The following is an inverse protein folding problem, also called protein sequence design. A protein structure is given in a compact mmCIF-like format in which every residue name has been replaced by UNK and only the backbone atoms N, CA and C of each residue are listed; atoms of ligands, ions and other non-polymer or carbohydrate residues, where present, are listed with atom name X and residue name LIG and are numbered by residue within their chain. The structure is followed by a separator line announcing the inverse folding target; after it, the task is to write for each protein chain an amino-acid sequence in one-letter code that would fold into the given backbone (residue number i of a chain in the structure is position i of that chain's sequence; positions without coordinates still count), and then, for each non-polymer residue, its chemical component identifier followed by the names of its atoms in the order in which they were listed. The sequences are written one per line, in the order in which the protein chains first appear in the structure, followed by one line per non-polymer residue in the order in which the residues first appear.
data_IF_647672333309
#
_entry.id   IF_647672333309
#
_cell.length_a   1.000
_cell.length_b   1.000
_cell.length_c   1.000
_cell.angle_alpha   90.00
_cell.angle_beta   90.00
_cell.angle_gamma   90.00
#
_symmetry.space_group_name_H-M   'P 1'
#
loop_
_entity.id
_entity.type
_entity.pdbx_description
1 polymer ?
#
# COMPACT_ATOMS: atom_id res chain seq x y z
N UNK A 1 -6.74 10.01 1.14
CA UNK A 1 -6.74 9.02 1.76
C UNK A 1 -5.07 9.51 3.03
N UNK A 2 -4.10 9.07 2.19
CA UNK A 2 -2.79 9.35 3.46
C UNK A 2 -3.30 10.54 4.50
N UNK A 3 -2.77 11.45 3.73
CA UNK A 3 -3.19 12.99 4.92
C UNK A 3 -4.23 13.08 6.01
N UNK A 4 -5.19 12.17 5.78
CA UNK A 4 -6.39 12.31 6.51
C UNK A 4 -6.40 10.91 7.48
N UNK A 5 -5.30 10.26 7.36
CA UNK A 5 -4.71 8.87 8.32
C UNK A 5 -3.53 9.56 8.75
N UNK A 6 -2.46 10.40 8.14
CA UNK A 6 -1.51 10.78 9.43
C UNK A 6 -1.86 11.90 10.43
N UNK A 7 -2.90 13.01 10.04
CA UNK A 7 -4.08 13.97 10.97
C UNK A 7 -4.62 13.21 11.77
N UNK A 8 -5.23 11.60 11.28
CA UNK A 8 -5.79 10.69 12.56
C UNK A 8 -5.18 10.07 13.66
N UNK A 9 -4.13 9.52 13.61
CA UNK A 9 -3.19 9.08 13.70
C UNK A 9 -2.62 9.99 14.67
N UNK A 10 -2.04 11.47 14.77
CA UNK A 10 -1.54 12.93 14.72
C UNK A 10 -2.51 13.02 16.22
N UNK A 11 -3.79 13.10 15.78
CA UNK A 11 -4.82 13.64 16.98
C UNK A 11 -4.46 12.70 18.51
N UNK A 12 -4.70 11.28 18.16
CA UNK A 12 -4.69 10.12 18.97
C UNK A 12 -3.08 10.19 19.40
N UNK A 13 -2.03 9.65 18.88
CA UNK A 13 -1.06 9.69 19.90
C UNK A 13 0.22 11.33 19.46
N UNK A 14 -0.55 12.56 19.38
CA UNK A 14 0.31 14.01 19.33
C UNK A 14 1.52 13.82 19.10
N UNK A 15 1.91 12.37 18.03
CA UNK A 15 3.64 12.33 17.61
C UNK A 15 3.70 11.99 16.12
N UNK A 16 4.67 12.41 15.48
CA UNK A 16 4.48 12.10 13.80
C UNK A 16 5.80 10.62 14.49
N UNK A 17 7.02 10.94 15.23
CA UNK A 17 7.60 9.75 15.06
C UNK A 17 7.17 8.17 15.55
N UNK A 18 7.32 7.53 14.23
CA UNK A 18 7.25 6.02 14.39
C UNK A 18 7.10 5.13 15.43
N UNK A 19 8.46 5.37 16.35
CA UNK A 19 8.59 4.46 17.74
C UNK A 19 7.63 4.94 18.92
N UNK A 20 7.04 6.51 18.95
CA UNK A 20 6.28 6.99 19.75
C UNK A 20 4.80 6.40 19.49
N UNK A 21 4.49 6.35 18.32
CA UNK A 21 3.26 5.93 17.61
C UNK A 21 3.17 4.59 17.85
N UNK A 22 4.30 3.88 17.93
CA UNK A 22 3.07 2.53 18.22
C UNK A 22 3.36 2.09 19.32
N UNK A 23 4.30 2.65 19.99
CA UNK A 23 4.02 2.52 21.32
C UNK A 23 2.77 2.98 22.20
N UNK A 24 2.22 4.16 21.92
CA UNK A 24 1.31 5.03 22.49
C UNK A 24 0.26 3.98 21.94
N UNK A 25 -0.26 3.75 20.72
CA UNK A 25 -1.38 2.64 20.33
C UNK A 25 -1.24 1.79 20.72
N UNK A 26 -0.01 0.64 21.29
CA UNK A 26 -0.17 -0.22 21.71
C UNK A 26 -0.71 0.03 23.37
N UNK A 27 -0.42 1.10 23.71
CA UNK A 27 -0.47 1.09 25.07
C UNK A 27 -2.11 1.45 25.15
N UNK A 28 -2.87 2.13 24.34
CA UNK A 28 -4.43 3.10 23.83
C UNK A 28 -5.03 1.64 23.90
N UNK A 29 -4.69 0.44 22.57
CA UNK A 29 -5.24 -0.56 22.35
C UNK A 29 -5.90 -1.21 23.47
N UNK A 30 -4.27 -1.92 24.74
CA UNK A 30 -4.69 -2.36 25.47
C UNK A 30 -5.21 -2.08 26.69
N UNK A 31 -5.60 -0.83 26.75
CA UNK A 31 -6.37 0.03 28.28
C UNK A 31 -7.48 0.37 27.41
N UNK A 32 -8.01 -0.17 26.25
CA UNK A 32 -9.26 0.23 25.42
C UNK A 32 -9.94 1.79 25.33
N UNK A 33 -8.55 2.05 25.50
CA UNK A 33 -8.50 4.20 25.57
C UNK A 33 -8.86 5.23 24.17
N UNK A 34 -9.08 3.82 22.99
CA UNK A 34 -9.09 4.57 21.74
C UNK A 34 -10.30 3.13 21.23
N UNK A 35 -11.41 4.11 20.41
CA UNK A 35 -12.26 3.25 19.72
C UNK A 35 -11.59 2.28 18.20
N UNK A 36 -11.37 0.92 18.33
CA UNK A 36 -11.08 -0.03 17.46
C UNK A 36 -11.47 0.64 16.26
N UNK A 37 -12.79 0.89 15.90
CA UNK A 37 -13.28 1.33 14.49
C UNK A 37 -12.57 3.06 13.83
N UNK A 38 -12.09 3.19 14.94
CA UNK A 38 -11.59 4.78 14.65
C UNK A 38 -10.22 4.27 13.75
N UNK A 39 -9.35 3.72 15.02
CA UNK A 39 -8.10 3.01 14.59
C UNK A 39 -7.84 2.39 13.33
N UNK A 40 -8.91 1.42 13.07
CA UNK A 40 -8.89 0.93 11.79
C UNK A 40 -9.30 1.31 11.10
N UNK A 41 -10.21 2.93 10.87
CA UNK A 41 -10.51 3.54 9.33
C UNK A 41 -9.04 4.41 9.36
N UNK A 42 -8.25 5.06 10.43
CA UNK A 42 -7.26 5.78 9.83
C UNK A 42 -6.34 4.80 9.53
N UNK A 43 -6.03 3.70 10.16
CA UNK A 43 -5.20 2.10 9.46
C UNK A 43 -5.57 2.57 7.60
N UNK A 44 -7.11 1.71 7.44
CA UNK A 44 -6.92 2.20 6.10
C UNK A 44 -7.27 3.10 5.38
N UNK A 45 -7.26 4.40 5.78
CA UNK A 45 -6.41 5.84 4.54
C UNK A 45 -5.20 5.64 4.35
N UNK A 46 -4.42 5.15 5.40
CA UNK A 46 -2.58 5.20 5.39
C UNK A 46 -2.85 4.57 3.72
N UNK A 47 -3.55 3.18 4.08
CA UNK A 47 -3.45 2.01 3.22
C UNK A 47 -3.61 2.26 1.89
N UNK A 48 -5.00 3.09 1.45
CA UNK A 48 -5.91 3.91 0.54
C UNK A 48 -4.53 4.91 -0.32
N UNK A 49 -3.03 5.51 0.61
CA UNK A 49 -2.27 6.06 0.24
C UNK A 49 -1.49 5.47 -0.51
N UNK A 50 -1.02 4.46 -0.06
CA UNK A 50 -0.17 3.50 -0.67
C UNK A 50 -0.51 2.67 -1.85
N UNK A 51 -2.09 1.99 -1.31
CA UNK A 51 -2.08 1.55 -3.00
C UNK A 51 -2.18 2.31 -4.19
N UNK A 52 -2.95 3.93 -3.85
CA UNK A 52 -2.67 4.80 -4.87
C UNK A 52 -1.14 5.03 -5.83
N UNK A 53 -0.12 4.94 -4.85
CA UNK A 53 1.64 4.98 -5.84
C UNK A 53 1.78 3.61 -5.85
N UNK A 54 1.26 2.77 -5.58
CA UNK A 54 1.44 1.11 -5.60
C UNK A 54 0.86 0.23 -7.04
N UNK A 55 0.14 1.39 -7.40
CA UNK A 55 -1.23 0.55 -7.95
C UNK A 55 -1.60 -0.50 -8.20
N UNK A 56 -1.90 -0.45 -7.28
CA UNK A 56 -2.85 -1.60 -6.35
C UNK A 56 -4.43 -1.28 -7.11
N UNK A 57 -4.97 -2.76 -6.87
CA UNK A 57 -6.53 -2.66 -6.90
C UNK A 57 -7.16 -2.29 -5.90
N UNK A 58 -7.96 -0.74 -6.53
CA UNK A 58 -8.32 -0.27 -7.39
C UNK A 58 -7.49 0.46 -8.24
N UNK A 59 -6.90 1.12 -8.03
CA UNK A 59 -6.11 1.94 -8.25
C UNK A 59 -5.00 1.89 -9.18
N UNK A 60 -5.43 0.78 -9.94
CA UNK A 60 -4.06 0.75 -11.48
C UNK A 60 -4.02 1.23 -12.26
N UNK A 61 -4.96 1.77 -12.82
CA UNK A 61 -5.28 1.95 -13.98
C UNK A 61 -3.94 3.07 -14.60
N UNK A 62 -3.25 3.99 -13.89
CA UNK A 62 -3.05 5.00 -14.69
C UNK A 62 -0.88 4.22 -14.62
N UNK A 63 -0.81 2.94 -14.10
CA UNK A 63 0.63 2.55 -14.37
C UNK A 63 0.57 2.00 -16.04
N UNK A 64 -0.48 1.41 -16.41
CA UNK A 64 -0.34 1.39 -18.15
C UNK A 64 -0.15 2.75 -18.67
N UNK A 65 -0.52 3.72 -18.70
CA UNK A 65 -0.82 4.63 -19.02
C UNK A 65 0.12 5.76 -19.43
N UNK A 66 1.13 5.64 -18.17
CA UNK A 66 2.41 6.02 -17.65
C UNK A 66 3.39 5.87 -18.87
N UNK A 67 3.42 4.30 -19.70
CA UNK A 67 3.92 4.16 -20.82
C UNK A 67 4.00 4.83 -22.27
N UNK A 68 3.17 5.96 -22.31
CA UNK A 68 2.85 6.72 -23.03
C UNK A 68 4.00 7.76 -23.27
N UNK A 69 4.61 7.84 -22.11
CA UNK A 69 5.56 8.52 -21.68
C UNK A 69 7.00 8.40 -22.57
N UNK A 70 8.10 9.18 -22.27
CA UNK A 70 9.63 8.60 -23.46
C UNK A 70 10.18 7.52 -22.70
N UNK A 71 10.64 6.42 -23.20
CA UNK A 71 11.12 5.28 -22.80
C UNK A 71 11.72 5.34 -21.27
N UNK A 72 12.68 6.53 -21.23
CA UNK A 72 13.49 6.17 -20.10
C UNK A 72 13.23 6.91 -18.78
N UNK A 73 11.88 7.83 -18.67
CA UNK A 73 11.22 8.11 -17.68
C UNK A 73 10.17 7.30 -17.73
N UNK A 74 9.63 5.94 -17.96
CA UNK A 74 9.04 5.17 -17.76
C UNK A 74 9.54 4.15 -17.18
N UNK A 75 10.97 3.57 -17.73
CA UNK A 75 11.50 3.19 -17.00
C UNK A 75 11.82 3.48 -15.48
N UNK A 76 12.40 4.68 -14.80
CA UNK A 76 12.78 5.06 -13.79
C UNK A 76 11.21 5.67 -13.20
N UNK A 77 9.87 5.76 -13.29
CA UNK A 77 8.66 5.45 -12.02
C UNK A 77 8.60 4.45 -12.26
N UNK A 78 8.69 3.24 -12.97
CA UNK A 78 8.22 1.68 -12.76
C UNK A 78 9.38 1.13 -11.93
N UNK A 79 10.71 1.55 -12.09
CA UNK A 79 11.92 0.52 -10.89
C UNK A 79 12.17 1.93 -9.28
N UNK A 80 12.13 2.95 -9.65
CA UNK A 80 12.99 3.65 -8.56
C UNK A 80 12.01 4.43 -7.87
N UNK A 81 11.19 4.91 -8.05
CA UNK A 81 10.19 6.21 -7.76
C UNK A 81 9.00 5.96 -6.79
N UNK A 82 8.37 6.10 -8.32
CA UNK A 82 6.96 6.24 -7.72
C UNK A 82 5.77 4.64 -6.89
N UNK A 83 6.20 4.13 -7.40
CA UNK A 83 5.61 2.47 -7.07
C UNK A 83 6.75 1.80 -5.64
N UNK A 84 7.69 2.16 -5.40
CA UNK A 84 8.74 1.51 -4.37
C UNK A 84 8.23 2.15 -2.89
N UNK A 85 7.55 3.62 -3.24
CA UNK A 85 7.30 4.25 -1.95
C UNK A 85 6.08 4.32 -1.81
N UNK A 86 5.24 3.42 -2.41
CA UNK A 86 3.59 2.62 -1.41
C UNK A 86 3.85 1.74 -0.87
N UNK A 87 4.97 0.51 -1.36
CA UNK A 87 5.27 -1.04 -0.67
C UNK A 87 6.35 -0.36 0.75
N UNK A 88 7.41 0.57 1.06
CA UNK A 88 8.20 0.95 1.52
C UNK A 88 7.18 1.84 2.73
N UNK A 89 6.20 1.91 2.25
CA UNK A 89 5.22 3.11 3.40
C UNK A 89 4.64 1.77 4.25
N UNK A 90 3.95 0.98 3.43
CA UNK A 90 3.43 -0.43 4.37
C UNK A 90 4.17 -0.95 5.23
N UNK A 91 5.73 -1.35 4.41
CA UNK A 91 6.55 -2.23 4.93
C UNK A 91 6.92 -1.09 6.52
N UNK A 92 7.28 0.10 6.36
CA UNK A 92 7.51 1.38 7.69
C UNK A 92 6.48 1.28 8.65
N UNK A 93 5.53 1.00 7.98
CA UNK A 93 4.17 1.26 9.28
C UNK A 93 3.57 -0.58 9.52
N UNK A 94 4.71 -1.48 9.29
CA UNK A 94 4.05 -2.81 9.52
C UNK A 94 3.98 -3.19 10.64
N UNK A 95 4.22 -2.47 11.97
CA UNK A 95 4.56 -2.63 13.82
C UNK A 95 2.70 -2.16 13.71
N UNK A 96 2.37 -1.39 13.28
CA UNK A 96 0.88 -0.49 13.41
C UNK A 96 0.05 -1.68 13.00
N UNK A 97 -0.03 -1.97 11.57
CA UNK A 97 -1.04 -2.75 11.19
C UNK A 97 -1.18 -4.20 11.23
N UNK A 98 0.32 -4.57 12.22
CA UNK A 98 0.20 -6.25 12.93
C UNK A 98 -0.85 -5.85 14.20
N UNK A 99 -0.68 -4.67 14.57
CA UNK A 99 -1.71 -4.59 16.26
C UNK A 99 -3.53 -4.76 15.76
N UNK A 100 -3.70 -4.27 14.05
CA UNK A 100 -4.85 -4.32 13.28
C UNK A 100 -5.27 -5.06 12.42
N UNK A 101 -5.64 -6.29 12.84
CA UNK A 101 -5.41 -7.86 11.87
C UNK A 101 -6.57 -7.55 10.94
N UNK A 102 -8.08 -7.02 11.12
CA UNK A 102 -8.82 -6.58 10.26
C UNK A 102 -7.37 -5.65 8.45
N UNK A 103 -6.95 -5.30 8.97
CA UNK A 103 -6.17 -4.00 7.92
C UNK A 103 -5.13 -5.34 7.43
N UNK A 104 -4.27 -6.44 8.34
CA UNK A 104 -3.49 -7.08 7.35
C UNK A 104 -4.14 -8.06 6.17
N UNK A 105 -5.43 -8.53 6.72
CA UNK A 105 -6.78 -9.48 5.90
C UNK A 105 -6.85 -8.65 4.73
N UNK A 106 -6.70 -6.96 4.51
CA UNK A 106 -7.12 -6.40 3.61
C UNK A 106 -6.30 -6.36 2.86
N UNK A 107 -5.09 -5.85 3.42
CA UNK A 107 -3.73 -6.11 2.23
C UNK A 107 -3.15 -6.97 1.62
N UNK A 108 -3.31 -8.08 2.42
CA UNK A 108 -3.51 -9.48 1.45
C UNK A 108 -4.17 -9.92 0.46
N UNK A 109 -5.45 -9.57 0.60
CA UNK A 109 -6.69 -9.17 -0.49
C UNK A 109 -6.44 -8.85 -1.42
N UNK A 110 -6.15 -7.43 -1.44
CA UNK A 110 -5.38 -7.09 -2.65
C UNK A 110 -4.54 -7.42 -3.12
N UNK A 111 -2.82 -7.90 -2.51
CA UNK A 111 -2.03 -8.30 -2.59
C UNK A 111 -2.40 -9.33 -3.75
N UNK A 112 -3.45 -10.26 -3.33
CA UNK A 112 -3.81 -11.43 -4.36
C UNK A 112 -4.38 -11.04 -5.53
N UNK A 113 -5.26 -9.86 -5.31
CA UNK A 113 -5.94 -9.59 -6.61
C UNK A 113 -5.45 -8.74 -7.63
N UNK A 114 -4.28 -8.56 -7.36
CA UNK A 114 -3.42 -7.41 -7.94
C UNK A 114 -2.43 -8.32 -8.37
N UNK A 115 -1.96 -9.24 -8.25
CA UNK A 115 -1.11 -10.48 -9.24
C UNK A 115 -2.17 -10.60 -9.80
N UNK A 116 -3.13 -11.81 -9.45
CA UNK A 116 -4.24 -11.90 -10.66
C UNK A 116 -4.39 -11.16 -11.52
N UNK A 117 -4.78 -9.60 -11.81
CA UNK A 117 -5.31 -8.76 -12.39
C UNK A 117 -3.82 -8.73 -13.34
N UNK A 118 -2.44 -8.18 -12.99
CA UNK A 118 -1.72 -8.05 -13.45
C UNK A 118 -1.13 -9.25 -14.19
N UNK A 119 -0.93 -10.43 -13.96
CA UNK A 119 -0.63 -11.40 -14.81
C UNK A 119 -1.49 -11.95 -15.65
N UNK A 120 -3.08 -11.66 -15.71
CA UNK A 120 -3.86 -12.12 -16.50
C UNK A 120 -3.84 -11.03 -17.67
N UNK A 121 -3.94 -9.75 -17.05
CA UNK A 121 -4.35 -8.57 -18.09
C UNK A 121 -2.60 -8.52 -18.83
N UNK A 122 -1.48 -8.63 -18.22
CA UNK A 122 0.01 -8.91 -19.37
C UNK A 122 -0.31 -9.73 -20.49
N UNK A 123 -0.89 -11.31 -20.32
CA UNK A 123 -0.86 -12.15 -21.23
C UNK A 123 -2.02 -12.13 -22.48
N UNK A 124 -2.64 -10.49 -22.15
CA UNK A 124 -3.70 -10.02 -23.29
C UNK A 124 -3.27 -9.38 -23.82
N UNK A 125 -2.05 -8.11 -23.35
CA UNK A 125 -1.58 -6.92 -23.84
C UNK A 125 -0.46 -7.42 -25.59
N UNK A 126 -1.21 -6.93 -26.32
CA UNK A 126 -0.33 -7.15 -27.66
C UNK A 126 1.51 -5.84 -27.59
N UNK A 127 1.07 -4.48 -26.76
CA UNK A 127 2.05 -4.12 -26.55
C UNK A 127 2.80 -4.32 -25.86
N UNK A 128 4.55 -4.58 -25.98
CA UNK A 128 5.38 -5.02 -25.26
C UNK A 128 5.44 -3.98 -23.87
N UNK A 129 5.30 -2.38 -24.13
CA UNK A 129 6.02 -1.65 -23.10
C UNK A 129 4.23 -1.98 -21.97
N UNK A 130 3.21 -1.77 -22.21
CA UNK A 130 1.91 -2.26 -21.49
C UNK A 130 2.25 -3.23 -20.76
N UNK A 131 2.61 -4.53 -21.34
CA UNK A 131 2.87 -5.66 -20.84
C UNK A 131 3.95 -5.90 -19.86
N UNK A 132 4.81 -5.06 -19.47
CA UNK A 132 5.63 -4.97 -18.54
C UNK A 132 5.32 -4.57 -17.65
N UNK A 133 4.54 -2.77 -18.16
CA UNK A 133 3.59 -2.48 -16.86
C UNK A 133 2.99 -3.37 -16.31
N UNK A 134 2.25 -4.37 -16.40
CA UNK A 134 1.19 -5.58 -16.17
C UNK A 134 2.33 -6.11 -15.09
N UNK A 135 3.79 -6.86 -15.71
CA UNK A 135 4.27 -7.88 -15.17
C UNK A 135 4.50 -6.85 -14.16
N UNK A 136 5.14 -5.59 -14.10
CA UNK A 136 5.46 -4.98 -12.70
C UNK A 136 4.17 -4.99 -11.54
N UNK A 137 3.09 -4.46 -12.21
CA UNK A 137 2.00 -4.59 -11.71
C UNK A 137 1.51 -5.73 -10.55
N UNK A 138 1.63 -7.07 -11.09
CA UNK A 138 1.88 -8.39 -10.70
C UNK A 138 2.77 -8.78 -9.73
N UNK A 139 4.14 -8.01 -9.89
CA UNK A 139 5.33 -8.17 -8.81
C UNK A 139 5.05 -7.46 -7.54
N UNK A 140 4.37 -6.53 -7.98
CA UNK A 140 4.11 -5.45 -6.51
C UNK A 140 3.36 -5.94 -5.95
N UNK A 141 2.16 -6.78 -6.67
CA UNK A 141 1.53 -7.24 -5.76
C UNK A 141 1.61 -8.40 -5.06
N UNK A 142 2.46 -9.28 -5.06
CA UNK A 142 3.52 -10.26 -4.88
C UNK A 142 3.99 -9.72 -3.22
N UNK A 143 5.11 -8.44 -3.83
CA UNK A 143 5.55 -7.82 -2.76
C UNK A 143 4.53 -7.37 -1.35
N UNK A 144 3.30 -6.66 -1.96
CA UNK A 144 2.47 -6.34 -0.96
C UNK A 144 1.76 -7.66 -0.54
N UNK A 145 1.86 -9.04 -0.44
CA UNK A 145 1.22 -9.57 -0.52
C UNK A 145 1.69 -10.31 1.16
N UNK A 146 3.24 -10.47 1.08
CA UNK A 146 4.25 -10.62 2.24
C UNK A 146 3.82 -9.65 3.21
N UNK A 147 3.94 -8.43 3.69
CA UNK A 147 3.17 -7.79 5.20
C UNK A 147 1.83 -8.25 5.61
N UNK A 148 1.03 -8.55 4.48
CA UNK A 148 -0.40 -8.66 4.54
C UNK A 148 -0.29 -10.22 5.32
N UNK A 149 0.47 -10.98 5.11
CA UNK A 149 0.41 -12.17 6.00
C UNK A 149 1.38 -11.99 7.04
N UNK A 150 2.21 -11.03 7.38
CA UNK A 150 2.85 -11.25 7.85
C UNK A 150 4.21 -11.68 8.37
N UNK A 151 4.72 -11.93 7.15
CA UNK A 151 6.21 -12.31 6.66
C UNK A 151 7.05 -11.26 6.44
#
# INVERSE_FOLDING_TARGET
GLLLGILGFYWITGSFEFRELFEILNNLISNNGVNCLFATLCAFLLFVGAIAKSAQFPLHVWLPDAMEGPTPISALIHAATMVAAGIFLVARLFPLFRVIPHIMWLISLVGIITVLLGATLSLAQRDIKRGLAYSTMSQLGYIMLAPGIGS
#
